data_IF_498296676214
#
_entry.id   IF_498296676214
#
_cell.length_a   1.000
_cell.length_b   1.000
_cell.length_c   1.000
_cell.angle_alpha   90.00
_cell.angle_beta   90.00
_cell.angle_gamma   90.00
#
_symmetry.space_group_name_H-M   'P 1'
#
loop_
_entity.id
_entity.type
_entity.pdbx_description
1 polymer ?
#
# COMPACT_ATOMS: atom_id res chain seq x y z
N UNK A 1 78.56 36.79 11.54
CA UNK A 1 77.99 36.35 12.95
C UNK A 1 77.32 35.37 11.16
N UNK A 2 77.69 34.11 12.15
CA UNK A 2 77.92 32.79 11.47
C UNK A 2 76.57 31.86 10.86
N UNK A 3 76.00 30.62 10.35
CA UNK A 3 77.48 29.81 9.56
C UNK A 3 76.53 28.84 8.75
N UNK A 4 77.78 28.38 7.92
CA UNK A 4 77.82 26.59 7.92
C UNK A 4 76.88 25.88 7.87
N UNK A 5 77.14 24.70 7.94
CA UNK A 5 77.39 23.82 6.82
C UNK A 5 76.66 21.99 6.19
N UNK A 6 76.86 21.92 5.41
CA UNK A 6 77.53 20.26 5.35
C UNK A 6 75.88 19.61 5.16
N UNK A 7 75.88 18.75 3.55
CA UNK A 7 75.46 17.14 3.75
C UNK A 7 76.63 15.95 4.37
N UNK A 8 76.65 14.85 4.15
CA UNK A 8 75.41 13.97 3.55
C UNK A 8 75.27 12.12 4.22
N UNK A 9 74.66 11.54 3.71
CA UNK A 9 75.28 9.97 3.44
C UNK A 9 74.60 8.64 4.62
N UNK A 10 73.82 7.93 3.85
CA UNK A 10 74.16 6.23 4.56
C UNK A 10 72.76 5.85 4.69
N UNK A 11 72.16 4.97 3.57
CA UNK A 11 72.14 3.46 3.48
C UNK A 11 71.59 2.56 4.99
N UNK A 12 70.54 1.63 4.87
CA UNK A 12 70.65 0.65 4.37
C UNK A 12 69.80 -0.27 4.01
N UNK A 13 69.22 -0.86 2.57
CA UNK A 13 69.15 -2.14 2.59
C UNK A 13 67.78 -2.96 3.06
N UNK A 14 66.95 -3.90 1.96
CA UNK A 14 67.54 -4.95 2.04
C UNK A 14 66.27 -5.50 0.87
N UNK A 15 66.55 -6.57 -0.16
CA UNK A 15 66.63 -7.76 -1.12
C UNK A 15 64.90 -7.76 -1.40
N UNK A 16 64.61 -7.91 -2.39
CA UNK A 16 64.04 -9.15 -3.31
C UNK A 16 63.09 -9.69 -2.97
N UNK A 17 62.36 -10.39 -4.22
CA UNK A 17 62.39 -10.99 -5.84
C UNK A 17 60.97 -10.88 -6.40
N UNK A 18 61.62 -10.97 -7.22
CA UNK A 18 60.45 -11.42 -8.44
C UNK A 18 60.76 -12.62 -9.08
N UNK A 19 60.02 -13.51 -9.10
CA UNK A 19 60.43 -14.72 -9.90
C UNK A 19 58.93 -15.52 -10.50
N UNK A 20 58.41 -15.19 -11.81
CA UNK A 20 57.78 -15.94 -12.65
C UNK A 20 58.57 -16.96 -12.99
N UNK A 21 58.22 -18.07 -12.91
CA UNK A 21 58.15 -19.55 -13.57
C UNK A 21 56.68 -19.98 -14.23
N UNK A 22 56.48 -20.53 -15.16
CA UNK A 22 55.60 -21.23 -15.65
C UNK A 22 55.85 -22.52 -16.21
N UNK A 23 54.34 -23.37 -16.08
CA UNK A 23 54.49 -24.84 -16.63
C UNK A 23 55.53 -26.08 -15.92
N UNK A 24 55.11 -27.62 -15.93
CA UNK A 24 53.47 -27.93 -16.38
C UNK A 24 53.94 -29.58 -15.89
N UNK A 25 52.47 -30.35 -16.06
CA UNK A 25 52.96 -31.95 -16.06
C UNK A 25 52.67 -32.84 -14.93
N UNK A 26 51.69 -33.47 -14.17
CA UNK A 26 51.42 -34.74 -14.51
C UNK A 26 51.94 -35.58 -13.40
N UNK A 27 51.31 -36.68 -12.59
CA UNK A 27 50.12 -37.14 -13.12
C UNK A 27 49.36 -38.26 -12.17
N UNK A 28 48.02 -38.10 -12.07
CA UNK A 28 47.37 -38.91 -12.29
C UNK A 28 47.38 -40.02 -10.69
N UNK A 29 45.70 -40.40 -10.22
CA UNK A 29 45.86 -41.56 -10.01
C UNK A 29 44.17 -41.31 -10.09
N UNK A 30 42.77 -42.67 -10.59
CA UNK A 30 41.43 -42.69 -10.75
C UNK A 30 41.45 -43.52 -9.34
N UNK A 31 39.86 -43.21 -9.25
CA UNK A 31 38.61 -43.42 -10.22
C UNK A 31 37.48 -43.03 -8.96
N UNK A 32 36.20 -42.87 -9.97
CA UNK A 32 35.20 -43.24 -10.40
C UNK A 32 34.18 -42.78 -11.49
N UNK A 33 33.84 -43.63 -12.58
CA UNK A 33 32.60 -42.82 -13.37
C UNK A 33 31.21 -43.22 -13.10
N UNK A 34 30.28 -42.62 -13.09
CA UNK A 34 29.12 -42.79 -14.41
C UNK A 34 28.20 -41.37 -14.55
N UNK A 35 28.02 -41.73 -16.01
CA UNK A 35 27.43 -40.50 -16.78
C UNK A 35 26.28 -39.66 -16.13
N UNK A 36 25.94 -38.28 -16.05
CA UNK A 36 24.66 -37.71 -15.46
C UNK A 36 24.05 -37.32 -16.60
N UNK A 37 22.58 -37.95 -16.96
CA UNK A 37 21.98 -37.83 -18.24
C UNK A 37 21.99 -36.14 -17.98
N UNK A 38 21.43 -34.99 -18.95
CA UNK A 38 20.88 -33.78 -18.90
C UNK A 38 19.48 -34.04 -18.22
N UNK A 39 18.84 -32.75 -18.07
CA UNK A 39 17.83 -32.57 -16.98
C UNK A 39 16.69 -32.15 -18.08
N UNK A 40 15.85 -33.18 -18.80
CA UNK A 40 15.26 -32.61 -19.74
C UNK A 40 13.53 -31.94 -18.82
N UNK A 41 13.38 -30.90 -19.60
CA UNK A 41 12.17 -30.05 -19.27
C UNK A 41 11.18 -30.47 -19.57
N UNK A 42 9.96 -31.81 -19.21
CA UNK A 42 8.93 -32.25 -19.93
C UNK A 42 7.93 -32.34 -19.15
N UNK A 43 7.17 -31.35 -18.89
CA UNK A 43 5.67 -31.27 -18.03
C UNK A 43 4.72 -31.00 -18.63
N UNK A 44 4.37 -31.63 -19.58
CA UNK A 44 3.07 -31.58 -20.43
C UNK A 44 1.92 -31.86 -19.51
N UNK A 45 1.18 -30.99 -19.03
CA UNK A 45 -0.02 -30.75 -18.80
C UNK A 45 -0.77 -32.27 -18.70
N UNK A 46 -1.07 -32.84 -18.01
CA UNK A 46 -2.07 -34.12 -17.65
C UNK A 46 -3.44 -33.33 -17.50
N UNK A 47 -4.01 -33.06 -18.19
CA UNK A 47 -5.51 -32.39 -17.86
C UNK A 47 -6.64 -33.67 -17.93
N UNK A 48 -6.24 -35.03 -18.20
CA UNK A 48 -7.25 -35.68 -18.11
C UNK A 48 -7.09 -36.59 -16.63
N UNK A 49 -6.30 -36.35 -15.36
CA UNK A 49 -6.58 -36.96 -14.65
C UNK A 49 -6.74 -35.66 -13.85
N UNK A 50 -7.73 -34.73 -13.95
CA UNK A 50 -8.94 -33.90 -13.49
C UNK A 50 -10.07 -33.77 -13.96
N UNK A 51 -10.15 -34.07 -14.76
CA UNK A 51 -11.86 -35.01 -15.45
C UNK A 51 -12.75 -35.74 -14.41
N UNK A 52 -13.96 -34.74 -14.05
CA UNK A 52 -14.80 -34.93 -13.13
C UNK A 52 -15.62 -36.56 -14.21
N UNK A 53 -15.39 -37.76 -14.19
CA UNK A 53 -16.30 -38.95 -14.37
C UNK A 53 -17.26 -38.97 -13.84
N UNK A 54 -18.46 -38.29 -14.73
CA UNK A 54 -19.69 -38.44 -13.88
C UNK A 54 -20.31 -39.86 -14.29
N UNK A 55 -20.63 -41.14 -13.11
CA UNK A 55 -20.98 -41.94 -12.96
C UNK A 55 -21.72 -42.15 -11.70
N UNK A 56 -23.07 -42.72 -12.70
CA UNK A 56 -24.34 -42.46 -11.70
C UNK A 56 -24.34 -43.23 -10.33
N UNK A 57 -25.18 -42.47 -9.25
CA UNK A 57 -25.23 -43.77 -7.79
C UNK A 57 -24.99 -43.41 -6.54
N UNK A 58 -25.85 -42.42 -5.82
CA UNK A 58 -25.90 -42.42 -4.30
C UNK A 58 -26.00 -41.40 -3.82
N UNK A 59 -26.65 -41.12 -3.35
CA UNK A 59 -26.90 -40.13 -2.38
C UNK A 59 -26.47 -39.33 -0.98
N UNK A 60 -25.62 -39.08 -0.46
CA UNK A 60 -26.64 -38.63 0.87
C UNK A 60 -26.36 -36.85 0.71
N UNK A 61 -27.40 -36.33 0.92
CA UNK A 61 -27.54 -35.38 2.29
C UNK A 61 -27.08 -33.93 2.29
N UNK A 62 -27.07 -32.73 1.83
CA UNK A 62 -26.88 -31.49 1.72
C UNK A 62 -27.62 -30.77 2.85
N UNK A 63 -27.17 -30.73 4.08
CA UNK A 63 -27.63 -29.82 5.07
C UNK A 63 -27.41 -28.15 4.43
N UNK A 64 -29.07 -27.53 4.08
CA UNK A 64 -29.21 -26.29 4.30
C UNK A 64 -29.75 -25.86 5.56
N UNK A 65 -29.11 -25.03 6.12
CA UNK A 65 -29.85 -23.70 7.26
C UNK A 65 -31.07 -22.95 6.57
N UNK A 66 -32.26 -22.92 7.41
CA UNK A 66 -33.01 -22.00 7.10
C UNK A 66 -32.84 -21.01 7.91
N UNK A 67 -33.34 -19.75 7.01
CA UNK A 67 -33.43 -17.85 7.83
C UNK A 67 -35.17 -18.00 7.62
N UNK A 68 -35.42 -17.59 8.69
CA UNK A 68 -36.67 -16.90 8.93
C UNK A 68 -37.48 -17.02 9.19
N UNK A 69 -38.10 -16.90 10.53
CA UNK A 69 -39.75 -16.80 11.45
C UNK A 69 -39.76 -15.15 11.66
N UNK A 70 -40.81 -14.86 12.02
CA UNK A 70 -41.03 -13.38 12.81
C UNK A 70 -41.64 -13.76 14.06
N UNK A 71 -41.48 -12.54 14.37
CA UNK A 71 -41.87 -12.14 16.45
C UNK A 71 -43.71 -11.38 16.41
N UNK A 72 -44.42 -12.38 17.40
CA UNK A 72 -45.42 -11.66 17.55
C UNK A 72 -45.59 -10.80 18.39
N UNK A 73 -47.14 -10.24 18.94
CA UNK A 73 -46.60 -8.84 19.30
C UNK A 73 -47.13 -8.75 21.11
N UNK A 74 -47.34 -7.64 21.73
CA UNK A 74 -47.17 -7.47 23.46
C UNK A 74 -48.75 -7.14 23.52
N UNK A 75 -49.29 -7.57 24.38
CA UNK A 75 -50.55 -7.23 25.15
C UNK A 75 -49.94 -7.51 26.91
N UNK A 76 -50.33 -5.67 27.49
CA UNK A 76 -50.01 -5.77 28.83
C UNK A 76 -50.46 -4.33 29.40
N UNK A 77 -51.58 -4.34 29.38
CA UNK A 77 -52.42 -2.38 29.44
C UNK A 77 -52.37 -2.35 30.90
N UNK A 78 -52.44 -0.90 31.15
CA UNK A 78 -53.37 -0.01 32.08
C UNK A 78 -52.96 1.28 32.32
N UNK A 79 -54.22 2.00 32.57
CA UNK A 79 -54.65 3.55 32.23
C UNK A 79 -54.12 4.67 33.47
N UNK A 80 -53.90 5.77 32.91
CA UNK A 80 -54.33 7.39 32.79
C UNK A 80 -55.03 7.59 34.78
N UNK A 81 -54.91 8.68 34.67
CA UNK A 81 -55.87 10.08 34.54
C UNK A 81 -54.38 11.66 34.04
N UNK A 82 -55.29 12.15 33.34
CA UNK A 82 -54.37 13.80 33.31
C UNK A 82 -55.08 14.56 34.27
N UNK A 83 -54.58 16.33 34.08
CA UNK A 83 -55.49 16.93 33.67
C UNK A 83 -54.47 18.17 33.33
N UNK A 84 -55.05 18.73 32.50
CA UNK A 84 -55.17 20.71 32.19
C UNK A 84 -53.78 21.37 31.92
N UNK A 85 -53.69 22.06 30.90
CA UNK A 85 -54.41 22.78 29.81
C UNK A 85 -53.69 24.08 29.29
N UNK A 86 -54.49 24.53 28.20
CA UNK A 86 -54.58 26.10 27.71
C UNK A 86 -52.85 26.32 26.75
N UNK A 87 -52.65 26.96 25.67
CA UNK A 87 -54.16 26.84 24.93
C UNK A 87 -53.01 27.82 23.13
N UNK A 88 -54.10 27.60 22.33
CA UNK A 88 -54.22 28.42 21.19
C UNK A 88 -53.12 29.33 20.53
N UNK A 89 -53.46 29.59 19.14
CA UNK A 89 -53.85 29.33 18.26
C UNK A 89 -53.14 30.05 16.71
N UNK A 90 -53.47 29.59 15.86
CA UNK A 90 -53.70 30.15 14.12
C UNK A 90 -52.97 30.21 13.13
N UNK A 91 -53.37 30.18 12.30
CA UNK A 91 -54.55 29.70 11.32
C UNK A 91 -54.00 29.22 9.61
N UNK A 92 -54.13 28.33 8.78
CA UNK A 92 -54.95 27.63 7.98
C UNK A 92 -55.28 28.55 6.44
N UNK A 93 -55.57 27.74 5.36
CA UNK A 93 -56.02 26.71 5.20
C UNK A 93 -56.37 26.26 3.62
N UNK A 94 -56.00 24.76 3.23
CA UNK A 94 -56.77 24.69 2.01
C UNK A 94 -57.28 24.90 0.97
N UNK A 95 -56.58 24.02 -0.13
CA UNK A 95 -57.40 22.59 -0.53
C UNK A 95 -58.98 22.62 -1.73
N UNK A 96 -58.46 22.61 -2.88
CA UNK A 96 -59.65 21.39 -3.23
C UNK A 96 -58.90 20.95 -5.33
N UNK A 97 -59.74 19.42 -5.06
CA UNK A 97 -59.75 19.21 -6.94
C UNK A 97 -61.04 18.37 -6.45
N UNK A 98 -61.59 18.00 -8.18
CA UNK A 98 -61.05 17.44 -9.22
C UNK A 98 -62.43 17.52 -10.06
N UNK A 99 -61.92 17.25 -11.47
CA UNK A 99 -62.67 16.23 -12.50
C UNK A 99 -62.16 15.60 -14.13
N UNK A 100 -62.52 14.50 -14.37
CA UNK A 100 -62.30 14.07 -15.73
C UNK A 100 -63.01 14.47 -16.57
N UNK A 101 -62.76 14.04 -18.12
CA UNK A 101 -63.20 13.62 -19.42
C UNK A 101 -62.06 13.20 -20.56
N UNK A 102 -61.97 12.46 -21.30
CA UNK A 102 -62.72 11.20 -21.97
C UNK A 102 -62.47 11.65 -23.39
N UNK A 103 -61.49 10.86 -24.34
CA UNK A 103 -61.50 10.48 -25.47
C UNK A 103 -62.62 11.01 -26.67
N UNK A 104 -61.59 11.18 -27.93
CA UNK A 104 -61.67 10.52 -29.02
C UNK A 104 -61.41 11.31 -30.23
N UNK A 105 -60.56 9.90 -30.97
CA UNK A 105 -60.12 10.08 -32.70
C UNK A 105 -61.19 10.29 -33.33
N UNK A 106 -61.03 11.01 -34.74
CA UNK A 106 -61.07 10.33 -36.02
C UNK A 106 -60.48 10.36 -37.69
N UNK A 107 -61.22 9.78 -38.63
CA UNK A 107 -60.26 8.81 -39.24
C UNK A 107 -59.25 9.48 -40.49
N UNK A 108 -59.20 8.19 -41.36
CA UNK A 108 -59.13 7.54 -42.77
C UNK A 108 -58.22 8.39 -44.12
N UNK A 109 -57.74 7.40 -44.74
CA UNK A 109 -56.81 7.35 -45.53
C UNK A 109 -57.38 7.93 -47.31
N UNK A 110 -56.75 7.37 -48.51
CA UNK A 110 -55.46 6.58 -49.18
C UNK A 110 -54.64 7.38 -50.50
N UNK A 111 -54.36 6.80 -50.88
CA UNK A 111 -53.59 6.61 -52.37
C UNK A 111 -52.05 7.42 -52.55
N UNK A 112 -51.21 7.08 -53.67
CA UNK A 112 -50.85 6.02 -54.25
C UNK A 112 -49.24 6.09 -54.52
N UNK A 113 -49.11 4.90 -54.87
CA UNK A 113 -47.45 4.68 -55.50
C UNK A 113 -48.13 4.63 -57.41
N UNK A 114 -47.28 4.88 -58.18
CA UNK A 114 -45.59 3.96 -58.56
C UNK A 114 -44.96 4.93 -59.60
N UNK A 115 -43.77 4.11 -60.06
CA UNK A 115 -43.00 3.19 -60.10
C UNK A 115 -41.92 3.73 -60.50
N UNK A 116 -41.05 2.26 -60.10
CA UNK A 116 -39.23 2.15 -60.41
C UNK A 116 -38.54 2.53 -61.87
N UNK A 117 -37.34 3.01 -61.96
CA UNK A 117 -35.97 2.28 -61.72
C UNK A 117 -35.16 2.96 -62.73
N UNK A 118 -33.57 2.88 -63.15
CA UNK A 118 -32.75 1.89 -62.16
C UNK A 118 -31.35 2.49 -62.13
N UNK A 119 -30.53 1.87 -60.90
CA UNK A 119 -29.20 1.57 -61.75
C UNK A 119 -28.05 2.38 -61.31
N UNK A 120 -27.66 3.09 -59.92
CA UNK A 120 -26.25 3.97 -60.30
C UNK A 120 -25.42 3.04 -59.55
N UNK A 121 -24.79 2.48 -59.10
CA UNK A 121 -23.43 1.82 -58.52
C UNK A 121 -22.89 3.07 -57.91
N UNK A 122 -22.60 2.94 -56.41
CA UNK A 122 -21.55 3.44 -55.53
C UNK A 122 -20.91 2.47 -54.87
N UNK A 123 -19.74 2.79 -54.49
CA UNK A 123 -19.27 2.18 -53.49
C UNK A 123 -19.29 1.94 -52.60
N UNK A 124 -20.13 0.91 -51.46
CA UNK A 124 -19.94 0.68 -49.99
C UNK A 124 -18.25 0.99 -49.80
N UNK A 125 -18.26 1.67 -48.77
CA UNK A 125 -17.67 2.52 -48.20
C UNK A 125 -17.29 0.63 -46.77
N UNK A 126 -16.29 0.00 -46.65
CA UNK A 126 -16.40 -0.64 -45.22
C UNK A 126 -17.23 -0.02 -44.17
N UNK A 127 -18.47 -0.53 -43.67
CA UNK A 127 -18.46 -0.21 -42.13
C UNK A 127 -17.15 -1.01 -41.62
N UNK A 128 -16.57 -0.08 -40.63
CA UNK A 128 -15.28 -0.58 -40.05
C UNK A 128 -16.32 -1.39 -38.95
N UNK A 129 -15.94 -2.46 -38.66
CA UNK A 129 -16.02 -3.32 -37.28
C UNK A 129 -15.39 -2.65 -36.24
N UNK A 130 -15.81 -2.19 -35.14
CA UNK A 130 -15.14 -1.77 -34.38
C UNK A 130 -14.48 -2.78 -33.38
N UNK A 131 -13.58 -2.80 -34.38
CA UNK A 131 -12.88 -4.31 -33.10
C UNK A 131 -12.80 -3.10 -31.87
N UNK A 132 -13.74 -4.30 -30.95
CA UNK A 132 -13.55 -4.34 -29.14
C UNK A 132 -11.59 -4.86 -29.39
N UNK A 133 -10.89 -3.24 -29.65
CA UNK A 133 -9.48 -3.12 -29.18
C UNK A 133 -9.58 -3.82 -27.50
N UNK A 134 -9.14 -5.14 -27.40
CA UNK A 134 -8.59 -5.37 -26.22
C UNK A 134 -8.03 -4.38 -25.04
N UNK A 135 -8.19 -4.83 -23.95
CA UNK A 135 -7.80 -4.34 -22.67
C UNK A 135 -6.51 -3.65 -23.24
N UNK A 136 -6.58 -2.45 -22.99
CA UNK A 136 -5.03 -1.11 -22.78
C UNK A 136 -4.44 -1.37 -21.75
N UNK A 137 -3.62 -2.02 -21.67
CA UNK A 137 -2.26 -1.52 -20.32
C UNK A 137 -2.50 -0.79 -19.95
N UNK A 138 -2.26 -0.88 -18.55
CA UNK A 138 -2.37 0.25 -17.77
C UNK A 138 -1.34 1.10 -18.37
N UNK A 139 -1.87 2.47 -18.80
CA UNK A 139 -1.43 3.51 -18.87
C UNK A 139 -2.26 4.64 -17.50
N UNK A 140 -0.81 5.61 -17.27
CA UNK A 140 -1.13 6.24 -16.49
C UNK A 140 -1.92 6.87 -16.70
N UNK A 141 -2.60 7.36 -15.23
CA UNK A 141 -3.54 8.38 -15.57
C UNK A 141 -3.62 9.44 -14.95
N UNK A 142 -4.12 10.40 -15.47
CA UNK A 142 -4.16 12.08 -15.09
C UNK A 142 -4.66 12.59 -14.00
N UNK A 143 -3.92 13.16 -13.00
CA UNK A 143 -4.51 13.75 -11.89
C UNK A 143 -5.77 13.83 -11.67
N UNK A 144 -6.30 14.59 -12.62
CA UNK A 144 -7.81 15.04 -12.82
C UNK A 144 -8.76 13.79 -12.83
N UNK A 145 -8.32 12.86 -13.17
CA UNK A 145 -9.29 11.03 -13.55
C UNK A 145 -10.02 11.37 -12.23
N UNK A 146 -9.31 11.26 -11.17
CA UNK A 146 -9.64 11.20 -9.69
C UNK A 146 -9.87 12.25 -9.19
N UNK A 147 -9.53 13.02 -9.43
CA UNK A 147 -10.06 14.77 -8.88
C UNK A 147 -11.40 14.36 -7.48
N UNK A 148 -12.01 14.09 -8.27
CA UNK A 148 -13.55 13.97 -7.10
C UNK A 148 -13.77 13.48 -6.07
N UNK A 149 -12.40 12.70 -5.70
CA UNK A 149 -12.58 11.80 -4.70
C UNK A 149 -12.03 12.73 -3.65
N UNK A 150 -11.90 12.93 -2.55
CA UNK A 150 -11.41 13.75 -1.30
C UNK A 150 -9.79 12.62 -0.98
N UNK A 151 -9.38 13.87 -0.74
CA UNK A 151 -7.34 12.98 0.05
C UNK A 151 -7.59 12.96 1.36
N UNK A 152 -7.21 11.50 1.43
CA UNK A 152 -7.00 10.56 2.41
C UNK A 152 -5.97 11.53 3.37
N UNK A 153 -6.64 12.20 4.76
CA UNK A 153 -5.41 12.39 5.66
C UNK A 153 -4.26 11.87 6.13
N UNK A 154 -3.23 11.93 6.74
CA UNK A 154 -2.51 11.91 7.33
C UNK A 154 -2.64 11.65 8.71
N UNK A 155 -2.46 10.04 9.27
CA UNK A 155 -2.47 9.68 10.78
C UNK A 155 -0.99 9.84 11.16
N UNK A 156 -0.71 11.49 11.96
CA UNK A 156 0.60 11.86 12.38
C UNK A 156 0.36 12.35 13.78
N UNK A 157 1.55 11.84 14.75
CA UNK A 157 1.60 12.58 15.90
C UNK A 157 2.74 12.63 16.26
N UNK A 158 3.27 13.43 17.85
CA UNK A 158 4.63 13.19 18.21
C UNK A 158 4.81 11.81 18.69
N UNK A 159 6.48 11.07 18.78
CA UNK A 159 6.58 10.33 19.56
C UNK A 159 6.26 8.59 19.02
N UNK A 160 6.14 8.77 17.45
CA UNK A 160 5.46 7.18 16.97
C UNK A 160 7.04 6.51 16.74
N UNK A 161 6.60 5.50 17.22
CA UNK A 161 7.78 4.00 16.92
C UNK A 161 7.66 4.29 15.50
N UNK A 162 6.61 3.51 14.84
CA UNK A 162 6.77 3.32 13.18
C UNK A 162 6.01 4.81 12.59
N UNK A 163 6.46 5.07 11.57
CA UNK A 163 5.66 6.03 10.07
C UNK A 163 6.16 4.74 9.05
N UNK A 164 4.40 4.18 8.43
CA UNK A 164 4.03 3.86 7.51
C UNK A 164 3.72 4.36 6.46
N UNK A 165 4.41 4.52 5.58
CA UNK A 165 4.31 4.94 3.96
C UNK A 165 3.83 4.12 3.07
N UNK A 166 2.62 4.18 2.35
CA UNK A 166 1.62 3.84 1.30
C UNK A 166 2.13 4.04 0.47
N UNK A 167 1.95 3.90 -0.87
CA UNK A 167 1.66 4.37 -2.25
C UNK A 167 1.16 5.52 -2.23
N UNK A 168 -0.40 5.14 -2.42
CA UNK A 168 -1.15 6.15 -2.68
C UNK A 168 -2.82 5.74 -2.13
N UNK A 169 -3.56 6.70 -1.77
CA UNK A 169 -4.54 6.46 -1.65
C UNK A 169 -5.69 5.27 -2.99
N UNK A 170 -5.64 3.93 -2.51
CA UNK A 170 -6.56 3.38 -3.70
C UNK A 170 -8.19 3.93 -3.54
N UNK A 171 -9.02 3.65 -4.72
CA UNK A 171 -10.48 4.39 -4.91
C UNK A 171 -11.73 3.59 -3.66
N UNK A 172 -11.02 3.02 -2.53
CA UNK A 172 -12.00 2.53 -1.66
C UNK A 172 -11.35 3.62 -0.38
N UNK A 173 -10.53 3.22 -0.49
CA UNK A 173 -9.56 4.19 0.91
C UNK A 173 -10.37 5.49 0.37
N UNK A 174 -10.01 6.31 -0.76
CA UNK A 174 -10.58 7.58 -1.01
C UNK A 174 -12.28 7.53 -0.40
N UNK A 175 -12.62 6.96 -1.05
CA UNK A 175 -13.99 6.77 -0.65
C UNK A 175 -14.23 7.12 0.87
N UNK A 176 -14.22 5.99 1.18
CA UNK A 176 -14.22 5.94 2.90
C UNK A 176 -13.66 6.97 4.03
N UNK A 177 -12.43 7.04 3.05
CA UNK A 177 -11.25 8.03 4.01
C UNK A 177 -10.50 7.22 4.53
N UNK A 178 -10.16 6.46 4.72
CA UNK A 178 -9.60 5.46 5.73
C UNK A 178 -8.81 4.48 4.84
N UNK A 179 -7.12 4.24 5.47
CA UNK A 179 -5.94 3.70 5.13
C UNK A 179 -6.27 2.76 5.20
N UNK A 180 -6.18 1.96 3.75
CA UNK A 180 -5.88 0.38 3.56
C UNK A 180 -7.43 -0.21 3.69
N UNK A 181 -8.48 0.52 3.47
CA UNK A 181 -9.94 0.04 3.74
C UNK A 181 -10.52 -1.01 2.25
N UNK A 182 -9.40 -1.44 1.33
CA UNK A 182 -10.24 -1.90 0.16
C UNK A 182 -9.99 -3.75 0.67
N UNK A 183 -11.08 -4.48 0.59
CA UNK A 183 -10.89 -5.95 0.91
C UNK A 183 -9.82 -6.90 1.32
N UNK A 184 -8.85 -6.34 -0.37
CA UNK A 184 -8.08 -7.37 -0.74
C UNK A 184 -6.54 -6.80 0.10
N UNK A 185 -6.71 -6.01 1.46
CA UNK A 185 -5.55 -5.25 1.27
C UNK A 185 -5.42 -5.60 2.59
N UNK A 186 -3.80 -6.58 2.67
CA UNK A 186 -3.64 -7.46 3.92
C UNK A 186 -3.31 -6.35 5.03
N UNK A 187 -2.78 -5.07 4.52
CA UNK A 187 -2.03 -4.11 5.96
C UNK A 187 -2.69 -4.07 7.38
N UNK A 188 -3.40 -4.32 7.75
CA UNK A 188 -4.25 -4.28 9.19
C UNK A 188 -3.97 -5.79 9.72
N UNK A 189 -4.45 -7.24 8.87
CA UNK A 189 -4.50 -8.22 8.78
C UNK A 189 -2.71 -8.29 8.91
N UNK A 190 -1.97 -8.20 8.35
CA UNK A 190 0.12 -8.16 8.34
C UNK A 190 -0.01 -7.55 10.15
N UNK A 191 -0.23 -6.02 10.38
CA UNK A 191 -0.17 -5.44 11.09
C UNK A 191 -0.12 -6.42 12.65
N UNK A 192 -1.41 -6.99 12.63
CA UNK A 192 -1.61 -8.00 13.76
C UNK A 192 -1.10 -8.86 13.88
N UNK A 193 -0.87 -10.09 12.58
CA UNK A 193 -0.09 -11.19 12.41
C UNK A 193 1.35 -11.26 13.15
N UNK A 194 1.81 -10.10 12.72
CA UNK A 194 3.40 -9.52 12.94
C UNK A 194 3.45 -9.40 14.42
N UNK A 195 2.54 -8.91 15.20
CA UNK A 195 2.90 -8.87 16.56
C UNK A 195 2.28 -6.70 16.58
N UNK A 196 2.80 -6.62 15.52
CA UNK A 196 2.95 -4.55 15.53
C UNK A 196 1.94 -4.25 16.41
N UNK A 197 0.87 -4.00 15.76
CA UNK A 197 -0.53 -3.99 16.90
C UNK A 197 -1.10 -5.77 17.55
N UNK A 198 -1.30 -5.64 18.93
CA UNK A 198 -1.45 -6.65 19.78
C UNK A 198 -3.36 -6.99 19.42
N UNK A 199 -3.74 -6.11 18.62
CA UNK A 199 -5.30 -6.75 18.18
C UNK A 199 -5.80 -6.12 16.55
N UNK A 200 -6.32 -7.01 16.57
CA UNK A 200 -6.64 -6.98 14.51
C UNK A 200 -7.81 -5.19 14.58
N UNK A 201 -7.08 -4.47 14.10
CA UNK A 201 -7.33 -3.22 14.07
C UNK A 201 -8.38 -3.37 12.82
N UNK A 202 -9.71 -2.55 12.67
CA UNK A 202 -10.28 -1.90 11.65
C UNK A 202 -9.72 -0.82 10.76
N UNK A 203 -9.81 -0.72 9.10
CA UNK A 203 -9.46 0.44 8.61
C UNK A 203 -10.15 1.90 9.42
N UNK A 204 -11.45 2.06 9.98
CA UNK A 204 -11.89 2.97 10.85
C UNK A 204 -11.46 3.22 11.76
N UNK A 205 -9.86 2.53 12.39
CA UNK A 205 -9.87 2.90 13.40
C UNK A 205 -8.18 3.45 13.27
N UNK A 206 -7.39 3.87 11.99
CA UNK A 206 -6.82 4.90 11.50
C UNK A 206 -5.93 5.64 11.98
N UNK A 207 -6.72 6.59 12.80
CA UNK A 207 -6.98 7.74 12.48
C UNK A 207 -6.38 7.77 14.44
N UNK A 208 -6.80 6.76 15.38
CA UNK A 208 -6.32 6.67 16.25
C UNK A 208 -4.99 5.45 16.57
N UNK A 209 -4.65 4.93 15.59
CA UNK A 209 -3.50 4.16 15.98
C UNK A 209 -2.07 5.05 15.93
N UNK A 210 -2.08 6.85 16.09
CA UNK A 210 -0.84 7.38 16.87
C UNK A 210 -0.83 7.35 18.52
N UNK A 211 -2.32 7.49 18.74
CA UNK A 211 -2.19 7.61 20.45
C UNK A 211 -2.25 6.00 20.98
N UNK A 212 -2.96 5.05 20.03
CA UNK A 212 -2.99 3.98 20.91
C UNK A 212 -1.59 2.80 21.14
N UNK A 213 -0.93 3.41 20.27
CA UNK A 213 0.10 2.43 19.51
C UNK A 213 1.71 2.88 19.37
N UNK A 214 1.08 4.20 19.31
CA UNK A 214 2.68 5.38 18.58
C UNK A 214 2.86 4.89 17.29
N UNK A 215 1.91 4.55 15.78
CA UNK A 215 2.29 3.82 14.97
C UNK A 215 1.60 5.13 13.66
N UNK A 216 1.75 5.52 12.84
CA UNK A 216 1.72 6.96 11.96
C UNK A 216 1.05 6.17 10.59
N UNK A 217 0.44 6.89 9.93
CA UNK A 217 0.10 6.22 8.54
C UNK A 217 0.56 7.48 7.54
N UNK A 218 0.94 7.64 6.54
CA UNK A 218 0.95 8.44 5.29
C UNK A 218 1.14 7.41 3.66
N UNK A 219 1.44 8.80 2.88
CA UNK A 219 1.49 7.98 1.36
C UNK A 219 2.59 8.95 0.77
N UNK A 220 3.54 8.27 0.05
CA UNK A 220 4.10 9.23 -0.83
C UNK A 220 3.54 9.91 -1.80
N UNK A 221 1.92 9.48 -2.71
CA UNK A 221 1.40 10.24 -3.57
C UNK A 221 0.41 10.53 -3.06
N UNK A 222 -0.15 11.90 -2.86
CA UNK A 222 -1.44 12.15 -2.15
C UNK A 222 -2.42 11.80 -2.79
N UNK A 223 -2.49 11.39 -4.35
CA UNK A 223 -3.81 11.63 -5.35
C UNK A 223 -4.24 10.22 -5.23
N UNK A 224 -5.32 10.05 -5.36
CA UNK A 224 -5.88 8.14 -5.20
C UNK A 224 -5.84 8.37 -7.11
N UNK A 225 -5.89 6.74 -6.95
CA UNK A 225 -5.90 6.18 -8.70
C UNK A 225 -6.26 4.92 -8.09
N UNK A 226 -6.66 4.06 -9.24
CA UNK A 226 -7.17 2.21 -9.23
C UNK A 226 -5.96 1.95 -8.64
N UNK A 227 -4.97 1.74 -9.27
CA UNK A 227 -4.03 1.20 -8.87
C UNK A 227 -2.32 2.04 -9.10
N UNK A 228 -1.38 1.18 -8.79
CA UNK A 228 0.03 1.89 -8.37
C UNK A 228 1.02 1.71 -10.44
N UNK A 229 -0.08 1.15 -11.35
CA UNK A 229 0.34 1.37 -12.60
C UNK A 229 -0.07 2.60 -13.25
N UNK A 230 -1.19 3.17 -12.94
CA UNK A 230 -1.73 4.57 -13.36
C UNK A 230 -1.11 5.75 -12.59
N UNK A 231 0.54 5.55 -11.49
CA UNK A 231 1.30 6.53 -11.40
C UNK A 231 2.44 6.60 -12.14
N UNK A 232 3.03 7.95 -12.19
CA UNK A 232 4.76 8.25 -12.93
C UNK A 232 5.65 7.49 -11.96
N UNK A 233 6.85 7.65 -12.61
CA UNK A 233 7.48 7.79 -11.61
C UNK A 233 8.23 9.17 -11.25
N UNK A 234 8.15 10.09 -11.82
CA UNK A 234 8.43 11.77 -11.57
C UNK A 234 7.31 12.03 -10.41
N UNK A 235 6.01 11.32 -10.00
CA UNK A 235 4.77 11.94 -8.84
C UNK A 235 5.72 11.08 -8.24
N UNK A 236 6.36 9.83 -8.16
CA UNK A 236 7.11 9.00 -6.41
C UNK A 236 7.78 9.97 -6.33
N UNK A 237 9.12 10.40 -6.97
CA UNK A 237 10.22 11.10 -6.74
C UNK A 237 9.85 12.36 -6.20
N UNK A 238 8.59 13.04 -7.02
CA UNK A 238 8.26 14.21 -6.36
C UNK A 238 7.78 14.58 -5.15
N UNK A 239 7.59 13.38 -4.48
CA UNK A 239 6.97 12.89 -3.47
C UNK A 239 7.74 12.53 -1.74
N UNK A 240 8.93 12.35 -2.39
CA UNK A 240 10.42 12.07 -1.40
C UNK A 240 10.52 13.61 -0.03
N UNK A 241 10.49 14.30 -1.22
CA UNK A 241 11.02 15.69 -0.07
C UNK A 241 10.18 15.78 1.16
N UNK A 242 8.86 15.43 0.45
CA UNK A 242 7.84 15.96 1.65
C UNK A 242 7.83 15.03 2.39
N UNK A 243 8.07 13.56 2.32
CA UNK A 243 8.26 12.40 3.15
C UNK A 243 9.15 12.75 4.45
N UNK A 244 10.30 13.05 3.53
CA UNK A 244 11.82 13.02 4.16
C UNK A 244 11.46 14.87 5.27
N UNK A 245 10.61 15.47 5.06
CA UNK A 245 10.59 17.04 5.85
C UNK A 245 9.34 15.97 7.11
N UNK A 246 7.94 15.22 6.96
CA UNK A 246 7.71 14.89 7.52
C UNK A 246 8.28 13.69 8.73
N UNK A 247 9.21 13.39 8.06
CA UNK A 247 9.92 12.15 9.12
C UNK A 247 11.13 13.09 10.29
N UNK A 248 11.67 14.26 9.44
CA UNK A 248 12.36 15.37 9.87
C UNK A 248 11.32 16.02 11.58
N UNK A 249 9.93 16.19 10.77
CA UNK A 249 9.16 17.07 12.01
C UNK A 249 8.29 16.09 13.18
N UNK A 250 8.21 14.45 12.54
CA UNK A 250 7.43 13.98 13.30
C UNK A 250 8.61 13.18 14.20
N UNK A 251 9.56 12.74 13.57
CA UNK A 251 10.92 12.57 14.54
C UNK A 251 10.58 10.98 14.50
N UNK A 252 9.84 9.91 13.95
CA UNK A 252 9.46 8.43 14.24
C UNK A 252 10.66 8.04 14.46
N UNK A 253 10.49 6.55 15.34
CA UNK A 253 11.89 5.72 15.32
C UNK A 253 12.03 5.07 14.13
N UNK A 254 10.81 4.98 13.49
CA UNK A 254 11.29 3.90 12.20
C UNK A 254 10.19 4.33 11.52
N UNK A 255 10.64 4.63 9.84
CA UNK A 255 9.67 4.25 8.55
C UNK A 255 9.51 3.10 8.18
N UNK A 256 8.63 2.65 7.77
CA UNK A 256 7.94 1.37 7.29
C UNK A 256 7.67 1.25 5.55
N UNK A 257 8.45 1.45 4.74
CA UNK A 257 8.18 1.60 3.44
C UNK A 257 7.65 0.09 2.38
N UNK A 258 5.68 0.90 2.68
CA UNK A 258 4.66 -0.47 2.40
C UNK A 258 5.04 -0.49 0.62
N UNK A 259 6.15 -1.12 0.29
CA UNK A 259 6.12 -1.66 -0.91
C UNK A 259 7.88 -1.32 -1.72
N UNK A 260 7.82 -1.97 -3.11
CA UNK A 260 9.27 -1.68 -3.17
C UNK A 260 9.19 -0.71 -4.20
N UNK A 261 8.49 -0.63 -5.45
CA UNK A 261 8.61 0.78 -5.82
C UNK A 261 8.28 2.22 -5.23
N UNK A 262 8.23 2.31 -4.07
CA UNK A 262 8.03 3.77 -3.00
C UNK A 262 9.70 3.81 -2.83
N UNK A 263 10.45 2.41 -2.33
CA UNK A 263 11.67 2.49 -2.00
C UNK A 263 12.52 2.64 -3.30
N UNK A 264 12.17 2.34 -4.27
CA UNK A 264 13.04 2.35 -5.71
C UNK A 264 13.01 3.80 -6.12
N UNK A 265 12.01 4.55 -5.59
CA UNK A 265 11.84 6.22 -5.50
C UNK A 265 12.44 6.68 -4.73
N UNK A 266 12.49 6.16 -3.54
CA UNK A 266 13.39 7.30 -2.27
C UNK A 266 14.80 6.76 -2.47
N UNK A 267 15.48 6.10 -3.39
CA UNK A 267 16.55 5.47 -3.49
C UNK A 267 16.91 6.44 -4.72
N UNK A 268 16.39 6.60 -5.49
CA UNK A 268 16.86 7.88 -7.07
C UNK A 268 16.83 8.54 -6.40
N UNK A 269 16.09 9.61 -5.96
CA UNK A 269 16.63 10.30 -5.23
C UNK A 269 17.02 10.93 -4.32
N UNK A 270 17.44 9.91 -3.61
CA UNK A 270 18.73 10.39 -2.75
C UNK A 270 19.91 9.69 -3.10
N UNK A 271 20.10 8.79 -4.33
CA UNK A 271 21.31 8.56 -4.83
C UNK A 271 21.27 9.36 -6.78
N UNK A 272 21.21 10.41 -6.65
CA UNK A 272 21.09 11.31 -7.76
C UNK A 272 20.98 10.53 -8.93
N UNK A 273 19.47 9.98 -9.09
CA UNK A 273 18.65 9.44 -10.40
C UNK A 273 19.19 7.91 -10.62
N UNK A 274 20.07 7.34 -10.11
CA UNK A 274 20.17 5.74 -9.85
C UNK A 274 19.01 5.05 -9.47
N UNK A 275 18.85 4.35 -10.82
CA UNK A 275 18.45 3.08 -9.79
C UNK A 275 18.92 2.15 -9.18
N UNK A 276 18.06 1.60 -8.29
CA UNK A 276 18.79 0.69 -7.47
C UNK A 276 18.88 -0.95 -8.04
N UNK A 277 20.05 -1.71 -8.03
CA UNK A 277 20.59 -3.43 -8.44
C UNK A 277 19.88 -4.01 -7.78
N UNK A 278 19.48 -4.90 -8.45
CA UNK A 278 18.83 -5.98 -8.00
C UNK A 278 19.54 -6.97 -6.84
N UNK A 279 20.80 -6.75 -6.64
CA UNK A 279 21.71 -7.01 -5.66
C UNK A 279 21.64 -6.60 -4.37
N UNK A 280 21.60 -4.87 -4.32
CA UNK A 280 21.53 -3.88 -3.69
C UNK A 280 19.59 -3.80 -3.06
N UNK A 281 19.19 -4.30 -3.58
CA UNK A 281 17.85 -4.21 -3.44
C UNK A 281 17.41 -5.67 -1.75
N UNK A 282 16.87 -5.31 -0.99
CA UNK A 282 16.81 -6.29 0.15
C UNK A 282 15.23 -5.59 1.16
N UNK A 283 14.51 -6.74 1.25
CA UNK A 283 13.62 -6.78 1.92
C UNK A 283 14.09 -6.29 3.47
N UNK A 284 13.37 -5.53 4.58
CA UNK A 284 13.75 -5.87 6.05
C UNK A 284 14.48 -4.19 6.20
N UNK A 285 15.16 -4.32 7.20
CA UNK A 285 16.08 -3.30 7.58
C UNK A 285 17.27 -2.85 6.74
N UNK A 286 17.17 -1.84 6.50
CA UNK A 286 18.16 -0.70 5.57
C UNK A 286 19.16 -0.60 6.95
N UNK A 287 20.45 -0.02 5.57
CA UNK A 287 21.49 0.27 6.04
C UNK A 287 21.63 1.72 7.39
N UNK A 288 21.84 2.27 7.74
CA UNK A 288 21.86 3.50 8.71
C UNK A 288 22.19 4.49 8.32
N UNK A 289 23.16 4.72 6.81
CA UNK A 289 23.00 5.49 5.74
C UNK A 289 21.84 5.98 4.92
N UNK A 290 20.40 5.10 5.27
CA UNK A 290 19.64 5.27 4.66
C UNK A 290 18.28 6.04 5.97
N UNK A 291 19.01 6.25 6.94
CA UNK A 291 17.62 6.85 7.78
C UNK A 291 17.28 7.84 7.53
N UNK A 292 16.29 7.77 7.63
CA UNK A 292 14.76 8.77 6.85
C UNK A 292 15.07 10.41 7.72
N UNK A 293 15.22 11.50 7.49
CA UNK A 293 14.75 12.71 8.05
C UNK A 293 15.94 13.23 8.86
N UNK A 294 17.21 12.71 8.60
CA UNK A 294 18.27 13.35 9.34
C UNK A 294 18.31 15.20 9.32
N UNK A 295 18.61 15.35 10.64
CA UNK A 295 18.60 16.87 10.82
C UNK A 295 19.76 17.44 11.88
N UNK A 296 20.75 17.94 11.38
CA UNK A 296 21.77 18.69 12.35
C UNK A 296 21.29 19.55 13.20
N UNK A 297 21.61 19.48 14.54
CA UNK A 297 21.58 20.42 15.21
C UNK A 297 20.86 22.17 15.44
N UNK A 298 21.09 22.96 14.38
CA UNK A 298 20.13 23.94 14.61
C UNK A 298 19.94 24.53 13.42
N UNK A 299 19.89 23.80 12.39
CA UNK A 299 19.72 24.34 10.79
C UNK A 299 17.93 24.30 10.96
N UNK A 300 17.10 25.68 10.76
CA UNK A 300 16.55 26.05 10.57
C UNK A 300 15.55 25.44 9.65
N UNK A 301 14.81 24.28 9.45
CA UNK A 301 14.25 23.74 8.89
C UNK A 301 12.79 23.10 9.54
N UNK A 302 11.55 23.80 9.07
CA UNK A 302 10.51 23.85 9.89
C UNK A 302 10.05 23.64 11.56
N UNK A 303 9.08 24.46 11.99
CA UNK A 303 9.24 24.54 13.53
C UNK A 303 8.62 23.11 13.60
N UNK A 304 8.88 22.51 14.86
CA UNK A 304 8.96 21.26 15.05
C UNK A 304 7.22 21.60 15.50
N UNK A 305 7.02 19.93 16.20
CA UNK A 305 5.60 19.98 16.88
C UNK A 305 5.57 20.76 18.01
N UNK A 306 4.46 21.81 18.14
CA UNK A 306 3.81 22.63 19.09
C UNK A 306 4.03 21.80 20.51
N UNK A 307 4.79 21.97 21.30
CA UNK A 307 4.62 21.61 22.61
C UNK A 307 5.58 20.35 22.82
N UNK A 308 6.11 20.04 21.74
CA UNK A 308 7.20 18.71 21.88
C UNK A 308 8.33 19.24 22.07
N UNK A 309 9.34 18.68 22.78
CA UNK A 309 11.01 19.07 22.79
C UNK A 309 11.60 17.81 22.15
N UNK A 310 12.18 17.50 21.34
CA UNK A 310 12.83 16.61 20.45
C UNK A 310 14.02 16.54 20.17
N UNK A 311 14.93 15.66 21.29
CA UNK A 311 16.25 15.84 21.74
C UNK A 311 17.35 16.21 20.18
N UNK A 312 18.34 16.52 19.70
CA UNK A 312 18.92 17.38 19.02
C UNK A 312 20.28 16.75 19.06
N UNK A 313 21.27 16.00 18.04
CA UNK A 313 20.84 16.38 16.72
C UNK A 313 19.91 14.74 16.13
N UNK A 314 19.48 15.24 15.12
CA UNK A 314 18.31 14.01 15.12
C UNK A 314 19.20 13.15 13.99
N UNK A 315 19.64 11.79 14.17
CA UNK A 315 20.28 10.63 13.23
C UNK A 315 19.25 10.53 12.35
N UNK A 316 17.91 10.92 12.56
CA UNK A 316 17.48 9.99 11.28
C UNK A 316 16.43 9.17 11.84
N UNK A 317 15.22 8.64 11.39
CA UNK A 317 14.46 7.84 11.37
C UNK A 317 15.09 6.12 10.81
N UNK A 318 15.31 4.78 11.34
CA UNK A 318 15.49 3.78 11.02
C UNK A 318 14.45 3.41 9.54
N UNK A 319 15.14 2.63 8.86
CA UNK A 319 14.07 2.44 7.44
C UNK A 319 14.05 1.25 7.26
N UNK A 320 12.83 0.46 7.43
CA UNK A 320 12.45 -0.61 6.74
C UNK A 320 11.78 -0.91 5.83
N UNK A 321 11.89 -1.70 4.65
CA UNK A 321 11.37 -2.30 3.27
C UNK A 321 10.30 -3.38 3.57
N UNK A 322 8.69 -2.99 3.44
CA UNK A 322 8.15 -4.14 3.26
C UNK A 322 7.19 -4.38 2.09
N UNK A 323 7.31 -5.39 1.67
CA UNK A 323 6.52 -5.84 0.52
C UNK A 323 5.02 -5.38 0.57
N UNK A 324 4.19 -4.95 -0.61
CA UNK A 324 3.10 -4.17 -0.68
C UNK A 324 1.98 -4.87 0.01
N UNK A 325 1.24 -4.23 0.43
CA UNK A 325 0.22 -4.92 0.87
C UNK A 325 -1.35 -5.34 0.36
N UNK A 326 -1.02 -4.77 -0.77
CA UNK A 326 -2.13 -4.84 -1.80
C UNK A 326 -2.25 -6.06 -2.28
N UNK A 327 -4.10 -6.49 -2.51
CA UNK A 327 -4.06 -7.81 -3.32
C UNK A 327 -3.83 -8.07 -4.59
N UNK A 328 -3.48 -6.51 -5.17
CA UNK A 328 -3.48 -6.78 -6.43
C UNK A 328 -1.62 -6.87 -7.14
N UNK A 329 -1.07 -6.38 -6.12
CA UNK A 329 0.64 -7.18 -6.00
C UNK A 329 0.85 -8.65 -5.75
N UNK A 330 0.90 -9.10 -6.71
CA UNK A 330 1.06 -10.47 -7.03
C UNK A 330 2.91 -11.11 -7.07
N UNK A 331 3.35 -10.13 -6.29
CA UNK A 331 5.17 -10.21 -6.60
C UNK A 331 5.52 -12.02 -5.01
N UNK A 332 5.29 -11.80 -4.58
CA UNK A 332 5.59 -12.54 -3.17
C UNK A 332 4.79 -13.61 -2.55
N UNK A 333 5.19 -14.51 -2.21
CA UNK A 333 4.05 -15.68 -1.46
C UNK A 333 3.74 -14.73 -0.26
N UNK A 334 2.73 -14.99 0.05
CA UNK A 334 1.94 -15.00 1.71
C UNK A 334 2.67 -15.56 2.56
N UNK A 335 3.05 -16.30 2.81
CA UNK A 335 4.01 -16.97 4.03
C UNK A 335 5.39 -16.10 3.90
N UNK A 336 6.06 -15.42 2.75
CA UNK A 336 7.43 -15.23 3.00
C UNK A 336 7.01 -13.47 3.15
N UNK A 337 5.82 -12.79 2.59
CA UNK A 337 5.42 -11.44 2.76
C UNK A 337 5.17 -11.57 4.21
N UNK A 338 4.50 -12.36 5.20
CA UNK A 338 4.40 -12.88 6.72
C UNK A 338 5.71 -12.30 7.32
N UNK A 339 6.67 -13.22 6.71
CA UNK A 339 7.97 -12.88 7.24
C UNK A 339 8.74 -11.76 7.39
N UNK A 340 8.64 -11.58 6.26
CA UNK A 340 9.41 -9.55 6.41
C UNK A 340 8.31 -9.19 7.16
N UNK A 341 7.19 -9.23 7.52
CA UNK A 341 6.52 -8.07 8.44
C UNK A 341 6.97 -8.41 9.78
N UNK A 342 7.18 -9.87 10.03
CA UNK A 342 7.19 -10.30 11.55
C UNK A 342 8.68 -9.43 12.02
N UNK A 343 9.60 -9.52 10.97
CA UNK A 343 11.02 -8.73 11.12
C UNK A 343 10.43 -7.25 11.95
N UNK A 344 9.76 -6.58 11.59
CA UNK A 344 9.11 -5.36 11.61
C UNK A 344 8.81 -5.28 13.15
N UNK A 345 7.50 -6.31 13.09
CA UNK A 345 6.64 -6.79 14.54
C UNK A 345 7.51 -7.18 15.71
N UNK A 346 8.33 -7.67 15.64
CA UNK A 346 9.27 -8.33 16.52
C UNK A 346 10.04 -7.29 16.79
N UNK A 347 10.87 -6.28 16.15
CA UNK A 347 11.06 -5.02 17.05
C UNK A 347 10.08 -4.14 17.31
N UNK A 348 8.73 -3.97 17.05
CA UNK A 348 8.23 -3.52 17.52
C UNK A 348 7.71 -3.50 19.26
N UNK A 349 7.59 -4.82 19.06
CA UNK A 349 7.35 -5.75 20.48
C UNK A 349 8.42 -5.22 21.50
N UNK A 350 9.48 -5.26 21.03
CA UNK A 350 10.66 -5.48 21.95
C UNK A 350 10.77 -3.47 21.88
N UNK A 351 10.73 -3.21 21.11
CA UNK A 351 10.85 -1.88 21.47
C UNK A 351 9.74 -0.96 22.49
N UNK A 352 8.46 -1.57 22.37
CA UNK A 352 7.38 -0.80 23.43
C UNK A 352 8.04 -1.24 24.70
N UNK A 353 8.51 -2.84 24.99
CA UNK A 353 9.09 -3.16 26.12
C UNK A 353 10.07 -2.02 26.91
N UNK A 354 10.86 -1.75 25.73
CA UNK A 354 12.12 -0.76 26.26
C UNK A 354 11.62 0.49 26.78
N UNK A 355 10.63 1.15 26.13
CA UNK A 355 9.94 2.31 26.37
C UNK A 355 9.42 2.04 27.78
N UNK A 356 8.29 1.07 28.46
CA UNK A 356 7.79 0.61 29.26
C UNK A 356 9.01 0.84 30.37
N UNK A 357 9.67 0.02 30.24
CA UNK A 357 11.10 0.16 31.31
C UNK A 357 11.86 1.33 31.45
N UNK A 358 11.65 2.04 30.41
CA UNK A 358 12.34 3.63 30.91
C UNK A 358 11.51 4.31 31.70
N UNK A 359 10.13 4.39 31.05
CA UNK A 359 8.69 5.05 31.44
C UNK A 359 8.73 4.46 33.00
N UNK A 360 8.93 3.22 33.78
CA UNK A 360 9.08 3.08 35.04
C UNK A 360 10.18 3.41 35.21
N UNK A 361 11.36 3.22 35.13
CA UNK A 361 12.53 3.95 35.92
C UNK A 361 12.57 5.02 35.81
N UNK A 362 12.40 6.20 35.08
CA UNK A 362 12.14 7.79 35.28
C UNK A 362 10.82 8.46 36.72
N UNK A 363 9.65 6.96 36.28
CA UNK A 363 8.76 7.13 37.34
C UNK A 363 9.50 7.29 38.89
N UNK A 364 10.07 6.22 39.36
CA UNK A 364 10.93 5.59 40.12
C UNK A 364 12.03 6.70 40.75
N UNK A 365 12.49 6.95 39.94
CA UNK A 365 13.72 8.30 40.20
C UNK A 365 13.16 9.40 40.60
N UNK A 366 11.79 9.97 40.37
CA UNK A 366 11.03 10.94 40.75
C UNK A 366 10.13 10.94 42.28
N UNK A 367 10.18 9.81 42.68
CA UNK A 367 10.03 9.59 44.17
C UNK A 367 10.95 8.80 45.23
N UNK A 368 12.06 9.57 45.24
CA UNK A 368 13.19 9.82 46.17
C UNK A 368 13.69 10.92 46.50
#
# INVERSE_FOLDING_TARGET
MPSSEAKPAAETGEEASAEAVAGAEAEAEAEDGAPRSPRTFEGRFKLAEFMFSGGSGGSPDRRRSPRLAPPLPSAGARALPAPRGAGTSTSAAAASSPRKRRATSPPASPLASPPASPAGKKPRRPLARTSSTGSSSSKYASPSTYSHLPLLPDALAPHLLVLFIGLNPGLETARSGHAYAHPTNLFWRLLHRSGTTPVLCAPTEDRSLPARFALGLTNIVARPSRNGAELSRSEMDAGVAALEAKARRWRPEAVCVVGKSIWESLWRVRHGGRGIKKDEFRYGWQDEGENMGVADGDGGGQEGVEGVDYARPWNGARVFVAPSTSGLAATMKPAEKEEVWRGLGEWVVKRRAEREAAAAAAAGDSST
#
